data_IF_428682128961
#
_entry.id   IF_428682128961
#
_cell.length_a   1.000
_cell.length_b   1.000
_cell.length_c   1.000
_cell.angle_alpha   90.00
_cell.angle_beta   90.00
_cell.angle_gamma   90.00
#
_symmetry.space_group_name_H-M   'P 1'
#
loop_
_entity.id
_entity.type
_entity.pdbx_description
1 polymer ?
#
# COMPACT_ATOMS: atom_id res chain seq x y z
N UNK A 1 -34.50 -7.24 4.69
CA UNK A 1 -33.13 -7.94 5.05
C UNK A 1 -31.87 -7.52 4.99
N UNK A 2 -31.26 -7.43 5.86
CA UNK A 2 -29.35 -7.49 5.69
C UNK A 2 -28.70 -8.18 6.04
N UNK A 3 -28.14 -8.97 4.44
CA UNK A 3 -27.21 -9.92 4.92
C UNK A 3 -25.89 -9.63 4.51
N UNK A 4 -25.05 -10.16 5.78
CA UNK A 4 -23.79 -10.18 5.46
C UNK A 4 -23.42 -10.98 4.87
N UNK A 5 -21.85 -10.40 3.86
CA UNK A 5 -21.60 -11.82 2.90
C UNK A 5 -19.55 -11.19 2.97
N UNK A 6 -19.15 -12.24 3.67
CA UNK A 6 -17.20 -12.21 3.70
C UNK A 6 -16.91 -12.73 3.01
N UNK A 7 -15.81 -11.23 2.60
CA UNK A 7 -14.92 -10.91 1.44
C UNK A 7 -13.38 -10.86 1.57
N UNK A 8 -12.85 -11.84 2.52
CA UNK A 8 -11.50 -11.75 3.82
C UNK A 8 -10.61 -11.79 1.93
N UNK A 9 -11.24 -13.06 1.17
CA UNK A 9 -10.28 -13.65 0.70
C UNK A 9 -10.49 -13.04 -0.85
N UNK A 10 -9.48 -13.38 -1.74
CA UNK A 10 -9.53 -12.83 -3.32
C UNK A 10 -10.49 -13.88 -4.00
N UNK A 11 -11.41 -14.62 -3.53
CA UNK A 11 -12.46 -16.07 -3.72
C UNK A 11 -13.42 -15.18 -3.87
N UNK A 12 -14.03 -15.60 -5.27
CA UNK A 12 -15.61 -14.95 -5.21
C UNK A 12 -16.39 -15.82 -4.54
N UNK A 13 -16.90 -15.20 -3.60
CA UNK A 13 -17.67 -15.84 -2.40
C UNK A 13 -19.79 -15.38 -3.75
N UNK A 14 -20.43 -16.67 -3.54
CA UNK A 14 -22.06 -16.36 -3.79
C UNK A 14 -22.95 -17.36 -2.90
N UNK A 15 -23.60 -16.43 -2.56
CA UNK A 15 -25.07 -16.47 -1.83
C UNK A 15 -26.18 -16.36 -2.54
N UNK A 16 -27.38 -17.11 -2.30
CA UNK A 16 -28.22 -16.74 -2.57
C UNK A 16 -29.32 -16.78 -1.44
N UNK A 17 -29.84 -15.50 -1.84
CA UNK A 17 -30.70 -14.72 -0.62
C UNK A 17 -32.02 -15.47 -0.53
N UNK A 18 -32.26 -15.76 -1.73
CA UNK A 18 -33.60 -17.26 -1.97
C UNK A 18 -33.71 -17.54 -3.22
N UNK A 19 -34.37 -18.68 -3.30
CA UNK A 19 -34.49 -19.27 -4.73
C UNK A 19 -34.25 -18.47 -6.19
N UNK A 20 -34.43 -17.30 -5.82
CA UNK A 20 -34.76 -16.99 -7.24
C UNK A 20 -33.66 -15.50 -7.79
N UNK A 21 -32.60 -15.12 -6.18
CA UNK A 21 -31.95 -14.15 -6.24
C UNK A 21 -30.32 -14.89 -5.95
N UNK A 22 -29.24 -14.53 -6.47
CA UNK A 22 -28.37 -14.80 -6.05
C UNK A 22 -27.28 -13.61 -6.08
N UNK A 23 -26.43 -13.46 -5.24
CA UNK A 23 -25.39 -12.50 -4.61
C UNK A 23 -23.96 -13.33 -5.26
N UNK A 24 -23.15 -12.41 -6.17
CA UNK A 24 -21.34 -12.52 -6.40
C UNK A 24 -21.06 -11.43 -6.17
N UNK A 25 -19.94 -12.39 -4.97
CA UNK A 25 -18.92 -10.70 -4.49
C UNK A 25 -17.60 -10.92 -5.02
N UNK A 26 -16.80 -10.37 -5.13
CA UNK A 26 -15.52 -10.63 -5.06
C UNK A 26 -14.74 -9.04 -5.09
N UNK A 27 -13.36 -9.42 -4.43
CA UNK A 27 -12.64 -8.49 -3.75
C UNK A 27 -11.90 -7.99 -5.16
N UNK A 28 -11.97 -6.91 -5.47
CA UNK A 28 -11.37 -6.20 -6.45
C UNK A 28 -9.59 -5.89 -5.79
N UNK A 29 -8.61 -6.71 -6.67
CA UNK A 29 -7.18 -6.77 -6.03
C UNK A 29 -7.03 -4.99 -7.50
N UNK A 30 -6.08 -3.74 -6.58
CA UNK A 30 -5.76 -2.87 -7.80
C UNK A 30 -4.50 -3.69 -8.19
N UNK A 31 -4.48 -3.54 -9.90
CA UNK A 31 -3.70 -3.67 -10.49
C UNK A 31 -2.11 -3.16 -9.63
N UNK A 32 -1.15 -4.35 -8.91
CA UNK A 32 -0.14 -3.90 -8.59
C UNK A 32 1.18 -4.35 -9.12
N UNK A 33 1.84 -2.88 -9.94
CA UNK A 33 3.30 -3.26 -10.06
C UNK A 33 4.40 -3.95 -8.89
N UNK A 34 4.97 -4.91 -9.20
CA UNK A 34 5.96 -5.20 -8.16
C UNK A 34 7.33 -4.75 -7.99
N UNK A 35 6.84 -4.28 -6.98
CA UNK A 35 8.48 -3.14 -6.87
C UNK A 35 9.98 -3.65 -7.17
N UNK A 36 10.61 -3.54 -7.55
CA UNK A 36 12.09 -3.35 -8.01
C UNK A 36 12.86 -3.39 -6.67
N UNK A 37 14.14 -4.14 -6.75
CA UNK A 37 15.04 -3.52 -5.81
C UNK A 37 15.69 -2.19 -5.40
N UNK A 38 15.49 -1.26 -6.59
CA UNK A 38 15.74 0.21 -6.53
C UNK A 38 14.65 0.87 -5.70
N UNK A 39 13.19 0.56 -6.47
CA UNK A 39 11.97 0.87 -5.64
C UNK A 39 12.37 1.24 -4.11
N UNK A 40 12.38 -0.48 -3.52
CA UNK A 40 12.18 -1.18 -2.57
C UNK A 40 13.66 -0.04 -2.00
N UNK A 41 14.79 -0.20 -2.10
CA UNK A 41 15.88 0.81 -1.82
C UNK A 41 15.63 2.45 -1.14
N UNK A 42 14.84 2.97 -2.45
CA UNK A 42 14.20 4.22 -1.99
C UNK A 42 13.42 4.88 -1.29
N UNK A 43 12.25 3.43 -1.36
CA UNK A 43 11.16 3.78 -0.31
C UNK A 43 12.02 3.54 0.86
N UNK A 44 12.75 2.76 1.18
CA UNK A 44 13.35 2.85 2.87
C UNK A 44 13.91 4.16 3.36
N UNK A 45 14.56 4.80 2.44
CA UNK A 45 14.86 6.40 2.82
C UNK A 45 13.66 7.42 2.96
N UNK A 46 12.25 6.63 1.96
CA UNK A 46 11.10 7.93 2.07
C UNK A 46 10.26 7.12 3.38
N UNK A 47 10.05 5.89 3.69
CA UNK A 47 9.65 5.42 5.23
C UNK A 47 10.36 6.06 6.30
N UNK A 48 11.56 6.20 6.01
CA UNK A 48 12.67 6.90 7.23
C UNK A 48 12.03 8.55 7.14
N UNK A 49 12.21 8.98 6.12
CA UNK A 49 12.16 10.14 6.52
C UNK A 49 10.50 10.68 6.54
N UNK A 50 9.42 9.79 5.81
CA UNK A 50 8.28 10.15 6.38
C UNK A 50 7.91 10.42 8.37
N UNK A 51 8.76 9.20 8.83
CA UNK A 51 8.68 9.01 10.05
C UNK A 51 9.74 10.55 10.81
N UNK A 52 10.62 11.11 9.93
CA UNK A 52 11.24 12.38 10.46
C UNK A 52 10.79 13.62 9.76
N UNK A 53 9.31 13.79 9.72
CA UNK A 53 8.80 14.65 8.84
C UNK A 53 8.59 14.90 7.89
N UNK A 54 8.70 13.75 6.92
CA UNK A 54 8.16 13.76 5.79
C UNK A 54 9.23 13.91 4.57
N UNK A 55 8.67 14.36 3.37
CA UNK A 55 9.49 13.74 1.92
C UNK A 55 9.36 15.06 1.21
N UNK A 56 10.63 15.96 0.39
CA UNK A 56 9.75 16.99 -0.50
C UNK A 56 9.51 15.89 -1.70
N UNK A 57 10.33 15.33 -2.28
CA UNK A 57 10.53 13.87 -3.02
C UNK A 57 11.30 12.92 -3.41
N UNK A 58 10.58 11.68 -3.76
CA UNK A 58 11.79 10.51 -3.99
C UNK A 58 11.52 10.48 -6.11
N UNK A 59 12.31 10.04 -6.15
CA UNK A 59 12.27 9.21 -7.88
C UNK A 59 13.10 7.90 -7.64
N UNK A 60 13.25 7.10 -8.76
CA UNK A 60 13.65 6.07 -9.18
C UNK A 60 14.93 6.91 -10.89
N UNK A 61 15.43 6.39 -10.76
CA UNK A 61 16.31 6.41 -12.18
C UNK A 61 16.40 5.60 -12.68
N UNK A 62 15.95 5.36 -14.23
CA UNK A 62 16.01 3.68 -14.43
C UNK A 62 17.22 3.45 -15.27
N UNK A 63 17.77 4.39 -14.88
CA UNK A 63 19.03 4.25 -16.33
C UNK A 63 20.03 5.00 -16.06
N UNK A 64 21.24 4.30 -16.14
CA UNK A 64 22.42 5.10 -14.96
C UNK A 64 23.57 4.46 -14.02
N UNK A 65 24.43 4.90 -13.58
CA UNK A 65 24.65 4.74 -12.08
C UNK A 65 24.00 5.14 -10.68
N UNK A 66 22.78 5.94 -10.78
CA UNK A 66 22.54 6.17 -9.64
C UNK A 66 21.02 5.16 -9.78
N UNK A 67 20.24 4.81 -7.99
CA UNK A 67 19.42 3.99 -8.06
C UNK A 67 18.40 5.26 -8.11
N UNK A 68 18.18 5.86 -7.48
CA UNK A 68 17.17 7.15 -7.25
C UNK A 68 17.84 8.27 -6.39
N UNK A 69 16.83 9.00 -6.35
CA UNK A 69 16.82 10.24 -5.15
C UNK A 69 15.91 10.64 -4.12
N UNK A 70 16.04 10.28 -2.91
CA UNK A 70 15.31 10.71 -1.68
C UNK A 70 15.82 11.99 -1.38
N UNK A 71 14.91 13.22 -1.10
CA UNK A 71 15.10 14.29 -0.64
C UNK A 71 14.08 14.44 0.12
N UNK A 72 14.95 14.44 1.69
CA UNK A 72 13.27 14.63 2.78
C UNK A 72 13.13 15.87 3.09
N UNK A 73 12.48 16.34 4.20
CA UNK A 73 12.12 17.27 4.42
C UNK A 73 13.33 18.29 5.30
N UNK A 74 13.70 16.91 6.18
CA UNK A 74 15.13 17.18 7.35
C UNK A 74 15.74 15.56 6.71
N UNK A 75 17.01 16.02 6.56
CA UNK A 75 17.79 15.04 6.35
C UNK A 75 18.67 14.60 7.42
N UNK A 76 19.06 13.16 7.79
CA UNK A 76 19.46 12.58 9.27
C UNK A 76 20.53 11.69 8.38
N UNK A 77 21.48 11.26 9.60
CA UNK A 77 22.20 10.19 9.44
C UNK A 77 21.27 9.11 9.24
N UNK A 78 20.28 8.68 10.25
CA UNK A 78 19.49 7.72 10.29
C UNK A 78 18.68 7.39 8.83
N UNK A 79 18.56 8.57 8.53
CA UNK A 79 17.71 8.87 6.76
C UNK A 79 17.96 8.35 5.96
N UNK A 80 19.44 8.82 6.18
CA UNK A 80 20.50 8.78 5.25
C UNK A 80 20.99 6.68 5.32
N UNK A 81 20.80 6.13 6.23
CA UNK A 81 21.65 4.82 6.52
C UNK A 81 20.30 3.65 6.31
N UNK A 82 18.68 4.43 5.55
CA UNK A 82 17.57 3.38 5.42
C UNK A 82 18.21 2.24 4.31
N UNK A 83 18.54 2.40 3.29
CA UNK A 83 18.67 1.01 2.96
C UNK A 83 19.29 -0.08 2.98
N UNK A 84 20.76 0.66 3.39
CA UNK A 84 21.60 0.16 4.05
C UNK A 84 20.98 -1.04 5.66
N UNK A 85 20.21 -0.34 6.63
CA UNK A 85 19.75 -1.05 7.71
C UNK A 85 18.62 -2.24 7.10
N UNK A 86 18.31 -2.28 6.17
CA UNK A 86 17.11 -3.33 5.17
C UNK A 86 18.01 -4.20 4.53
N UNK A 87 19.50 -3.99 4.58
CA UNK A 87 20.34 -4.76 3.29
C UNK A 87 20.38 -4.61 2.23
N UNK A 88 20.11 -3.55 1.38
CA UNK A 88 19.69 -2.91 0.48
C UNK A 88 21.35 -3.05 -0.32
N UNK A 89 21.29 -2.88 -1.50
CA UNK A 89 22.67 -2.98 -2.53
C UNK A 89 22.70 -1.42 -3.01
N UNK A 90 23.65 -0.81 -3.50
CA UNK A 90 23.70 0.57 -3.77
C UNK A 90 23.99 2.04 -2.75
N UNK A 91 24.02 1.28 -1.47
CA UNK A 91 24.48 2.21 -0.48
C UNK A 91 26.04 2.87 -0.19
N UNK A 92 26.94 2.88 -1.35
CA UNK A 92 28.22 3.31 -1.06
C UNK A 92 28.06 4.87 -0.80
N UNK A 93 27.58 5.92 -1.50
CA UNK A 93 26.80 7.04 -1.41
C UNK A 93 26.19 7.54 0.15
N UNK A 94 25.20 6.63 0.46
CA UNK A 94 24.03 6.60 1.72
C UNK A 94 25.45 6.66 3.32
N UNK A 95 26.44 5.69 3.13
CA UNK A 95 27.21 5.28 3.71
C UNK A 95 28.37 6.45 3.86
N UNK A 96 28.72 7.12 2.51
CA UNK A 96 29.30 8.25 2.86
C UNK A 96 28.82 9.57 3.44
N UNK A 97 27.52 9.81 2.90
CA UNK A 97 26.79 11.13 3.36
C UNK A 97 26.76 10.93 5.20
N UNK A 98 26.58 9.55 5.80
CA UNK A 98 26.67 9.43 7.30
C UNK A 98 27.87 9.65 7.60
N UNK A 99 28.87 9.09 6.96
CA UNK A 99 30.06 9.46 7.88
C UNK A 99 31.30 10.76 7.81
N UNK A 100 30.65 11.01 6.60
CA UNK A 100 31.37 12.40 6.20
C UNK A 100 30.46 13.65 6.12
N UNK A 101 29.37 13.44 6.10
CA UNK A 101 28.26 14.83 5.86
C UNK A 101 27.95 14.57 6.98
N UNK A 102 27.49 13.65 7.77
CA UNK A 102 26.55 13.81 9.43
C UNK A 102 28.17 13.44 10.77
N UNK A 103 29.24 12.82 10.01
CA UNK A 103 30.12 12.48 11.29
C UNK A 103 29.84 11.24 11.97
N UNK A 104 28.56 10.48 11.59
CA UNK A 104 28.14 9.29 12.20
C UNK A 104 28.48 8.22 11.86
N UNK A 105 28.71 6.88 12.66
CA UNK A 105 28.86 5.83 12.84
C UNK A 105 28.07 5.02 11.78
N UNK A 106 28.56 4.42 10.59
CA UNK A 106 27.13 3.61 9.30
C UNK A 106 27.05 2.58 10.35
N UNK A 107 27.56 2.06 11.20
CA UNK A 107 26.59 1.03 11.90
C UNK A 107 25.55 1.51 12.67
N UNK A 108 26.33 2.37 13.99
CA UNK A 108 24.66 2.92 15.02
C UNK A 108 23.97 3.75 13.73
N UNK A 109 23.95 4.29 12.63
CA UNK A 109 23.18 4.63 12.50
C UNK A 109 22.00 3.66 11.62
N UNK A 110 22.64 2.76 11.16
CA UNK A 110 21.86 1.68 10.80
C UNK A 110 21.12 0.59 11.70
N UNK A 111 21.62 0.70 12.66
CA UNK A 111 20.80 0.21 13.57
C UNK A 111 19.34 1.23 13.88
N UNK A 112 19.94 2.21 14.47
CA UNK A 112 18.55 2.85 14.65
C UNK A 112 17.75 3.08 13.56
N UNK A 113 18.18 2.55 11.97
CA UNK A 113 17.24 2.95 10.93
C UNK A 113 15.91 1.74 10.83
N UNK A 114 17.23 0.80 11.19
CA UNK A 114 16.25 -0.83 11.67
C UNK A 114 15.10 -0.57 12.68
N UNK A 115 15.74 -0.15 13.70
CA UNK A 115 14.71 -0.83 15.03
C UNK A 115 13.48 0.95 14.40
N UNK A 116 13.61 2.01 13.58
CA UNK A 116 12.52 2.47 13.26
C UNK A 116 11.78 1.70 11.62
N UNK A 117 12.43 1.03 11.09
CA UNK A 117 11.77 0.55 10.17
C UNK A 117 11.33 -0.73 10.40
N UNK A 118 11.27 -1.65 11.42
CA UNK A 118 10.53 -2.58 11.66
C UNK A 118 9.51 -2.81 11.54
N UNK A 119 8.46 -2.39 11.97
CA UNK A 119 7.11 -2.02 11.65
C UNK A 119 6.51 -1.55 10.20
N UNK A 120 7.21 -0.83 9.85
CA UNK A 120 6.83 -0.13 8.48
C UNK A 120 7.14 -1.05 7.19
N UNK A 121 6.65 -2.39 7.29
CA UNK A 121 7.23 -3.02 6.29
C UNK A 121 6.25 -3.41 4.57
N UNK A 122 4.96 -3.13 5.31
CA UNK A 122 3.68 -2.82 4.56
C UNK A 122 3.83 -1.00 3.88
N UNK A 123 4.05 -0.68 4.69
CA UNK A 123 4.19 1.08 4.71
C UNK A 123 5.38 1.44 2.97
N UNK A 124 6.91 0.60 3.47
CA UNK A 124 7.49 0.48 2.50
C UNK A 124 7.36 -0.20 1.53
N UNK A 125 6.45 -1.37 1.39
CA UNK A 125 6.22 -1.80 0.18
C UNK A 125 5.05 -1.52 -0.84
N UNK A 126 4.39 -0.61 -0.07
CA UNK A 126 2.90 0.47 -1.05
C UNK A 126 4.05 1.99 -1.49
N UNK A 127 4.69 2.31 -0.57
CA UNK A 127 5.47 3.36 -1.29
C UNK A 127 6.71 3.03 -2.05
N UNK A 128 7.09 1.76 -2.01
CA UNK A 128 7.88 0.90 -3.44
C UNK A 128 7.02 0.90 -4.47
N UNK A 129 5.93 0.19 -4.66
CA UNK A 129 4.62 0.39 -5.66
C UNK A 129 4.62 1.56 -6.00
N UNK A 130 4.00 2.70 -5.55
CA UNK A 130 3.87 4.04 -5.68
C UNK A 130 5.13 4.65 -6.78
N UNK A 131 6.13 4.23 -5.97
CA UNK A 131 7.64 4.77 -6.66
C UNK A 131 7.80 4.31 -8.39
N UNK A 132 7.60 2.92 -8.22
CA UNK A 132 7.67 1.88 -9.52
C UNK A 132 6.83 2.46 -10.90
N UNK A 133 5.78 2.73 -10.04
CA UNK A 133 4.35 3.16 -10.81
C UNK A 133 4.44 4.79 -11.67
N UNK A 134 5.18 5.23 -10.69
CA UNK A 134 5.02 6.81 -11.10
C UNK A 134 6.19 7.18 -11.52
N UNK A 135 7.58 6.77 -11.00
CA UNK A 135 9.22 7.24 -11.13
C UNK A 135 9.57 8.06 -10.03
N UNK A 136 8.42 9.16 -9.65
CA UNK A 136 8.54 10.24 -8.93
C UNK A 136 7.43 10.21 -7.75
N UNK A 137 7.91 10.14 -6.75
CA UNK A 137 6.71 10.75 -5.25
C UNK A 137 7.21 11.90 -4.96
N UNK A 138 5.98 12.64 -4.01
CA UNK A 138 5.94 13.30 -3.24
C UNK A 138 5.39 13.10 -1.96
N UNK A 139 5.13 13.69 -1.00
CA UNK A 139 4.66 13.15 0.68
C UNK A 139 2.94 13.46 0.52
N UNK A 140 2.20 13.59 -0.53
CA UNK A 140 1.02 13.23 -0.91
C UNK A 140 0.74 11.62 -1.23
N UNK A 141 1.61 11.21 -1.58
CA UNK A 141 1.84 9.72 -2.06
C UNK A 141 2.27 9.07 -1.25
N UNK A 142 3.06 9.20 -0.36
CA UNK A 142 3.02 8.81 1.03
C UNK A 142 1.92 8.36 2.09
N UNK A 143 1.21 9.83 1.92
CA UNK A 143 -0.06 9.95 2.96
C UNK A 143 -0.90 8.88 2.10
N UNK A 144 -1.11 8.63 0.73
CA UNK A 144 -2.19 7.96 -0.05
C UNK A 144 -1.78 6.36 0.20
N UNK A 145 -0.19 6.03 0.59
CA UNK A 145 0.57 4.89 0.72
C UNK A 145 -0.05 4.42 2.26
N UNK A 146 0.06 5.05 3.13
CA UNK A 146 -0.61 5.15 4.87
C UNK A 146 -1.37 4.88 4.64
N UNK A 147 -2.65 5.22 3.88
CA UNK A 147 -4.26 5.07 3.55
C UNK A 147 -4.34 4.27 3.14
N UNK A 148 -3.70 3.36 2.21
CA UNK A 148 -3.95 1.74 1.45
C UNK A 148 -3.55 0.90 3.01
N UNK A 149 -2.15 1.09 3.73
CA UNK A 149 -2.32 0.14 4.88
C UNK A 149 -3.40 -0.28 5.77
N UNK A 150 -3.49 1.47 5.93
CA UNK A 150 -4.60 1.46 7.43
C UNK A 150 -5.99 0.75 6.79
N UNK A 151 -6.32 1.57 5.76
CA UNK A 151 -7.37 0.13 5.04
C UNK A 151 -7.26 -0.82 5.09
N UNK A 152 -6.35 -1.82 4.28
CA UNK A 152 -5.67 -3.20 4.49
C UNK A 152 -5.83 -3.64 5.96
N UNK A 153 -5.20 -3.28 6.94
CA UNK A 153 -4.86 -3.86 8.42
C UNK A 153 -6.90 -3.31 9.00
N UNK A 154 -7.90 -2.87 8.61
CA UNK A 154 -9.05 -2.55 8.77
C UNK A 154 -9.26 -3.93 8.14
N UNK A 155 -9.45 -4.06 7.66
CA UNK A 155 -10.28 -5.06 5.89
C UNK A 155 -10.96 -4.48 5.14
N UNK A 156 -10.41 -3.21 4.84
CA UNK A 156 -11.40 -2.56 3.89
C UNK A 156 -10.59 -2.95 2.94
N UNK A 157 -11.44 -3.10 1.50
CA UNK A 157 -11.02 -3.66 0.01
C UNK A 157 -12.16 -2.77 -0.57
N UNK A 158 -12.16 -2.16 -2.05
CA UNK A 158 -13.05 -2.41 -2.97
C UNK A 158 -13.35 -3.69 -3.35
N UNK A 159 -15.02 -3.52 -3.62
CA UNK A 159 -15.67 -5.24 -3.65
C UNK A 159 -16.89 -4.53 -5.02
N UNK A 160 -16.36 -5.45 -5.75
CA UNK A 160 -17.30 -6.16 -6.76
C UNK A 160 -18.58 -6.64 -6.56
N UNK A 161 -19.94 -6.29 -6.60
CA UNK A 161 -21.06 -6.98 -6.10
C UNK A 161 -21.64 -7.12 -7.16
N UNK A 162 -22.17 -8.46 -7.83
CA UNK A 162 -23.12 -8.37 -8.52
C UNK A 162 -24.33 -9.40 -8.41
N UNK A 163 -25.93 -8.86 -8.55
CA UNK A 163 -26.88 -9.28 -8.47
C UNK A 163 -27.56 -10.12 -9.37
N UNK A 164 -27.88 -11.45 -9.46
CA UNK A 164 -28.81 -12.69 -10.32
C UNK A 164 -30.15 -12.49 -9.75
N UNK A 165 -30.45 -12.40 -10.82
CA UNK A 165 -32.30 -12.94 -10.60
C UNK A 165 -32.66 -13.72 -11.82
N UNK A 166 -33.37 -14.63 -11.20
CA UNK A 166 -33.54 -15.64 -12.30
C UNK A 166 -32.51 -16.11 -13.10
N UNK A 167 -31.39 -16.10 -12.69
CA UNK A 167 -30.24 -16.59 -13.17
C UNK A 167 -29.84 -15.34 -14.04
N UNK A 168 -30.56 -14.32 -14.66
CA UNK A 168 -29.77 -12.71 -15.19
C UNK A 168 -29.48 -11.98 -13.96
N UNK A 169 -28.51 -11.22 -14.84
CA UNK A 169 -27.69 -10.18 -13.66
C UNK A 169 -28.88 -8.75 -13.97
N UNK A 170 -29.44 -8.89 -12.48
CA UNK A 170 -29.66 -7.42 -12.49
C UNK A 170 -29.43 -6.25 -11.76
N UNK A 171 -28.47 -6.31 -11.27
CA UNK A 171 -27.87 -5.19 -10.94
C UNK A 171 -25.92 -5.36 -10.46
N UNK A 172 -25.40 -4.74 -10.93
CA UNK A 172 -23.91 -4.87 -10.34
C UNK A 172 -23.77 -3.13 -9.84
N UNK A 173 -22.76 -3.59 -9.10
CA UNK A 173 -21.89 -2.06 -8.20
C UNK A 173 -20.69 -2.65 -7.36
N UNK A 174 -19.87 -1.32 -7.17
CA UNK A 174 -18.72 -1.27 -6.09
C UNK A 174 -18.56 -0.74 -5.05
N UNK A 175 -18.98 -1.47 -3.79
CA UNK A 175 -18.68 -0.71 -2.55
C UNK A 175 -17.53 -1.32 -2.21
N UNK A 176 -17.28 -0.61 -0.59
CA UNK A 176 -16.19 -1.02 0.45
C UNK A 176 -16.71 -1.79 1.45
N UNK A 177 -15.83 -2.80 1.49
CA UNK A 177 -15.86 -3.76 2.77
C UNK A 177 -15.32 -2.80 4.17
N UNK A 178 -15.89 -3.51 5.16
CA UNK A 178 -15.34 -3.23 6.73
C UNK A 178 -15.49 -4.45 7.23
N UNK A 179 -14.15 -4.69 8.18
CA UNK A 179 -13.43 -5.58 8.60
C UNK A 179 -14.06 -7.01 7.71
N UNK A 180 -13.21 -7.04 6.55
CA UNK A 180 -13.66 -8.10 5.14
C UNK A 180 -15.14 -8.23 5.12
N UNK A 181 -16.41 -7.90 5.35
CA UNK A 181 -17.80 -8.44 5.20
C UNK A 181 -18.28 -6.88 4.56
N UNK A 182 -18.84 -7.30 3.91
CA UNK A 182 -20.18 -6.45 3.03
C UNK A 182 -21.61 -7.01 3.54
N UNK A 183 -22.70 -5.44 3.49
CA UNK A 183 -24.07 -5.68 3.89
C UNK A 183 -24.64 -5.16 2.39
N UNK A 184 -25.36 -6.20 2.26
CA UNK A 184 -26.42 -6.24 1.45
C UNK A 184 -27.75 -5.95 1.87
N UNK A 185 -28.61 -4.87 1.35
CA UNK A 185 -29.64 -4.96 1.58
C UNK A 185 -30.55 -5.51 0.37
N UNK A 186 -31.24 -6.43 0.85
CA UNK A 186 -32.01 -6.62 -0.38
C UNK A 186 -33.04 -6.20 -0.58
N UNK A 187 -33.53 -5.49 -1.24
CA UNK A 187 -34.62 -4.60 -2.02
C UNK A 187 -35.99 -5.65 -2.08
N UNK A 188 -36.84 -5.54 -1.28
CA UNK A 188 -38.02 -6.56 -1.22
C UNK A 188 -38.93 -5.96 -2.11
N UNK A 189 -39.32 -6.30 -3.67
CA UNK A 189 -40.09 -5.69 -4.27
C UNK A 189 -41.51 -5.83 -3.65
N UNK A 190 -42.12 -4.68 -2.37
CA UNK A 190 -43.21 -4.98 -2.58
C UNK A 190 -43.91 -4.68 -3.91
N UNK A 191 -44.35 -6.11 -4.43
CA UNK A 191 -45.38 -5.58 -5.53
C UNK A 191 -46.35 -5.01 -4.87
N UNK A 192 -47.31 -3.64 -5.16
CA UNK A 192 -48.56 -3.30 -4.47
C UNK A 192 -49.60 -3.95 -5.15
N UNK A 193 -50.09 -5.11 -5.24
CA UNK A 193 -51.41 -5.63 -5.72
C UNK A 193 -52.35 -4.61 -5.90
#
# INVERSE_FOLDING_TARGET
MVERISVATTEVKSKSLNDETKVITRKIEPHRIKPGGTALHEAAHVVLADINGGIREATIIRKGYALGTTRPVKMSATTAAAAGAMGFGGTSWDQMVVERGFGASWSAAKNTARAALADNTDLMQEVAMSLEQNGRINQNHVDSARGRVEKKKQGIYPVKVEIYKYGKLSDSYTTESFHGEIEIHATSNQRSK
#
